data_IF_286755768052
#
_entry.id   IF_286755768052
#
_cell.length_a   1.000
_cell.length_b   1.000
_cell.length_c   1.000
_cell.angle_alpha   90.00
_cell.angle_beta   90.00
_cell.angle_gamma   90.00
#
_symmetry.space_group_name_H-M   'P 1'
#
loop_
_entity.id
_entity.type
_entity.pdbx_description
1 polymer ?
#
# COMPACT_ATOMS: atom_id res chain seq x y z
N UNK A 1 -7.99 -4.18 -12.52
CA UNK A 1 -7.29 -5.88 -12.48
C UNK A 1 -7.80 -6.14 -10.76
N UNK A 2 -8.36 -7.22 -10.60
CA UNK A 2 -8.50 -7.47 -9.01
C UNK A 2 -7.62 -8.14 -8.64
N UNK A 3 -6.78 -7.48 -7.04
CA UNK A 3 -5.81 -8.01 -6.59
C UNK A 3 -6.10 -7.91 -4.91
N UNK A 4 -4.94 -8.35 -4.03
CA UNK A 4 -5.49 -8.51 -2.74
C UNK A 4 -4.10 -7.38 -2.50
N UNK A 5 -4.39 -6.29 -1.74
CA UNK A 5 -2.94 -5.67 -1.01
C UNK A 5 -3.61 -5.51 1.01
N UNK A 6 -2.33 -5.23 1.14
CA UNK A 6 -2.30 -4.74 2.27
C UNK A 6 -2.83 -2.93 2.29
N UNK A 7 -3.51 -2.97 3.21
CA UNK A 7 -3.66 -1.29 3.37
C UNK A 7 -3.86 -1.20 4.83
N UNK A 8 -3.57 0.31 4.90
CA UNK A 8 -3.34 1.04 6.49
C UNK A 8 -4.72 2.14 5.79
N UNK A 9 -5.76 2.49 6.60
CA UNK A 9 -6.52 3.24 6.73
C UNK A 9 -6.45 4.30 7.23
N UNK A 10 -7.04 5.72 7.23
CA UNK A 10 -6.81 6.84 8.10
C UNK A 10 -7.17 6.74 9.79
N UNK A 11 -7.37 5.24 10.09
CA UNK A 11 -7.31 5.37 11.71
C UNK A 11 -6.25 4.04 11.91
N UNK A 12 -5.23 4.12 10.74
CA UNK A 12 -4.27 3.01 11.46
C UNK A 12 -4.54 1.53 11.53
N UNK A 13 -5.85 1.10 10.81
CA UNK A 13 -6.24 -0.16 11.14
C UNK A 13 -5.32 -0.64 9.62
N UNK A 14 -4.67 -2.15 9.99
CA UNK A 14 -4.58 -3.14 8.89
C UNK A 14 -5.02 -4.22 8.75
N UNK A 15 -5.11 -4.43 7.36
CA UNK A 15 -5.92 -5.16 6.75
C UNK A 15 -6.03 -5.26 5.08
N UNK A 16 -5.52 -6.30 4.95
CA UNK A 16 -5.46 -7.18 4.13
C UNK A 16 -7.04 -7.54 2.72
N UNK A 17 -7.15 -6.30 2.21
CA UNK A 17 -8.22 -5.94 0.96
C UNK A 17 -8.27 -6.54 0.04
N UNK A 18 -9.44 -7.19 -0.90
CA UNK A 18 -9.60 -6.86 -2.20
C UNK A 18 -9.47 -5.51 -2.92
N UNK A 19 -8.57 -5.48 -3.95
CA UNK A 19 -8.83 -3.88 -4.68
C UNK A 19 -9.10 -4.29 -6.02
N UNK A 20 -9.23 -3.35 -6.42
CA UNK A 20 -9.26 -3.08 -8.34
C UNK A 20 -8.21 -1.97 -8.37
N UNK A 21 -7.41 -2.59 -9.33
CA UNK A 21 -6.49 -1.89 -9.94
C UNK A 21 -6.60 -1.21 -11.36
N UNK A 22 -6.44 0.27 -11.78
CA UNK A 22 -6.94 0.60 -12.75
C UNK A 22 -6.11 0.30 -13.92
N UNK A 23 -7.12 0.66 -14.93
CA UNK A 23 -6.18 0.09 -16.08
C UNK A 23 -4.70 0.88 -16.31
N UNK A 24 -3.63 0.67 -16.50
CA UNK A 24 -2.46 0.67 -16.57
C UNK A 24 -2.31 2.04 -17.54
N UNK A 25 -3.21 1.59 -18.76
CA UNK A 25 -2.24 2.81 -19.79
C UNK A 25 -0.81 1.70 -20.33
N UNK A 26 -0.52 2.99 -21.57
CA UNK A 26 0.64 2.35 -23.08
C UNK A 26 2.04 2.67 -21.94
N UNK A 27 1.89 3.64 -21.20
CA UNK A 27 2.88 4.09 -20.40
C UNK A 27 3.67 3.65 -19.07
N UNK A 28 2.45 2.19 -18.48
CA UNK A 28 2.86 2.07 -17.42
C UNK A 28 2.77 0.23 -17.60
N UNK A 29 3.99 -0.32 -16.18
CA UNK A 29 4.34 -1.59 -16.17
C UNK A 29 3.24 -1.96 -15.36
N UNK A 30 2.63 -3.21 -14.98
CA UNK A 30 1.61 -4.04 -14.52
C UNK A 30 3.09 -4.86 -13.95
N UNK A 31 3.17 -4.90 -12.30
CA UNK A 31 4.08 -6.22 -11.82
C UNK A 31 3.26 -6.49 -10.92
N UNK A 32 3.58 -7.80 -10.87
CA UNK A 32 3.06 -8.99 -9.57
C UNK A 32 3.78 -9.19 -9.00
N UNK A 33 3.87 -8.52 -7.05
CA UNK A 33 4.72 -8.41 -6.73
C UNK A 33 4.62 -10.54 -5.69
N UNK A 34 6.01 -11.05 -6.28
CA UNK A 34 6.25 -12.11 -5.83
C UNK A 34 6.39 -11.93 -3.95
N UNK A 35 7.16 -11.07 -3.57
CA UNK A 35 7.66 -10.61 -2.03
C UNK A 35 8.00 -9.20 -1.90
N UNK A 36 7.29 -8.92 -0.91
CA UNK A 36 7.89 -7.18 -0.39
C UNK A 36 8.77 -7.24 0.83
N UNK A 37 9.38 -6.44 0.82
CA UNK A 37 10.55 -6.49 1.91
C UNK A 37 9.48 -5.30 2.90
N UNK A 38 9.62 -5.01 4.15
CA UNK A 38 9.48 -4.58 4.98
C UNK A 38 10.03 -3.80 6.07
N UNK A 39 10.48 -2.18 6.12
CA UNK A 39 11.61 -1.70 7.00
C UNK A 39 11.18 -1.24 8.62
N UNK A 40 11.72 -2.07 9.14
CA UNK A 40 11.37 -1.14 10.97
C UNK A 40 11.31 0.20 11.16
N UNK A 41 12.09 0.62 9.88
CA UNK A 41 12.49 1.95 10.12
C UNK A 41 11.11 2.60 9.48
N UNK A 42 11.04 2.87 8.44
CA UNK A 42 10.02 3.56 7.53
C UNK A 42 8.71 3.02 7.24
N UNK A 43 8.33 1.77 7.15
CA UNK A 43 7.12 1.33 7.54
C UNK A 43 6.66 1.21 8.67
N UNK A 44 7.15 0.85 9.72
CA UNK A 44 6.39 0.84 11.38
C UNK A 44 6.29 2.20 11.43
N UNK A 45 7.29 3.09 11.57
CA UNK A 45 7.37 4.43 11.62
C UNK A 45 5.94 5.04 11.09
N UNK A 46 5.13 4.89 9.73
CA UNK A 46 4.13 5.49 9.06
C UNK A 46 2.91 5.01 9.81
N UNK A 47 2.74 3.47 10.14
CA UNK A 47 1.78 2.77 10.54
C UNK A 47 1.63 3.13 11.66
N UNK A 48 2.50 3.58 12.81
CA UNK A 48 2.36 4.03 14.17
C UNK A 48 2.45 5.65 13.97
N UNK A 49 1.75 6.04 12.81
CA UNK A 49 1.88 7.61 12.71
C UNK A 49 2.82 8.52 13.38
N UNK A 50 4.21 7.86 13.70
CA UNK A 50 5.55 8.54 13.73
C UNK A 50 5.97 9.65 13.03
N UNK A 51 5.70 9.25 11.52
CA UNK A 51 5.91 10.06 10.00
C UNK A 51 4.82 10.31 9.83
N UNK A 52 4.39 10.86 9.30
CA UNK A 52 3.19 11.37 8.09
C UNK A 52 3.89 11.86 6.73
N UNK A 53 3.11 11.71 5.99
CA UNK A 53 3.58 12.45 4.31
C UNK A 53 2.42 13.25 3.86
N UNK A 54 1.27 13.68 4.70
CA UNK A 54 -0.15 14.26 4.59
C UNK A 54 -0.94 13.00 4.47
N UNK A 55 -2.37 14.08 3.79
CA UNK A 55 -3.59 13.07 4.28
C UNK A 55 -3.64 11.82 3.37
N UNK A 56 -3.78 11.09 4.07
CA UNK A 56 -4.14 9.45 3.44
C UNK A 56 -4.80 9.57 2.31
N UNK A 57 -4.06 9.18 0.99
CA UNK A 57 -4.50 8.56 -0.63
C UNK A 57 -5.60 7.57 -0.33
#
# INVERSE_FOLDING_TARGET
>A
MEARALICDENQRFSVEDVVLPDPGVENVVVKTACSGVSIGTEFALIQNKISWGPYP
#
